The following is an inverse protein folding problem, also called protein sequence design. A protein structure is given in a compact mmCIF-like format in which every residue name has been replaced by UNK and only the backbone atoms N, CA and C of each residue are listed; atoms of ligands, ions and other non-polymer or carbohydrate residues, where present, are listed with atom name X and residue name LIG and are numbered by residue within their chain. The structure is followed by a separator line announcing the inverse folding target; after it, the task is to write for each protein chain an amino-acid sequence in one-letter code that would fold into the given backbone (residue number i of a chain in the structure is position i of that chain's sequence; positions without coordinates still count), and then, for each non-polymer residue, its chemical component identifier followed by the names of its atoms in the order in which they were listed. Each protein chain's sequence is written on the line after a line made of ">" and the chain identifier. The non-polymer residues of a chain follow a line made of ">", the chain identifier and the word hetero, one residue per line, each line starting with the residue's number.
data_IF_664696491289
#
_entry.id   IF_664696491289
#
_cell.length_a   1.000
_cell.length_b   1.000
_cell.length_c   1.000
_cell.angle_alpha   90.00
_cell.angle_beta   90.00
_cell.angle_gamma   90.00
#
_symmetry.space_group_name_H-M   'P 1'
#
loop_
_entity.id
_entity.type
_entity.pdbx_description
1 polymer ?
#
# COMPACT_ATOMS: atom_id res chain seq x y z
N UNK A 1 41.98 -9.47 1.44
CA UNK A 1 40.63 -8.95 1.33
C UNK A 1 39.45 -9.99 1.91
N UNK A 2 39.32 -9.76 2.88
CA UNK A 2 38.36 -10.43 4.39
C UNK A 2 37.15 -10.58 3.96
N UNK A 3 37.06 -11.86 3.31
CA UNK A 3 35.47 -12.54 3.13
C UNK A 3 34.52 -12.05 4.38
N UNK A 4 33.91 -11.54 4.84
CA UNK A 4 33.28 -11.80 5.83
C UNK A 4 31.49 -12.36 5.62
N UNK A 5 32.05 -13.82 5.92
CA UNK A 5 30.60 -14.72 6.00
C UNK A 5 29.48 -13.63 6.66
N UNK A 6 28.37 -13.33 6.11
CA UNK A 6 27.34 -12.57 6.47
C UNK A 6 27.02 -14.46 7.33
N UNK A 7 26.95 -13.73 8.48
CA UNK A 7 26.24 -15.01 9.23
C UNK A 7 24.29 -14.74 8.83
N UNK A 8 23.73 -15.68 8.39
CA UNK A 8 22.43 -15.94 8.19
C UNK A 8 21.88 -15.18 9.78
N UNK A 9 20.71 -14.25 8.82
CA UNK A 9 19.69 -13.72 9.69
C UNK A 9 18.77 -15.08 10.29
N UNK A 10 18.89 -15.25 11.67
CA UNK A 10 18.21 -15.88 12.19
C UNK A 10 16.66 -16.23 12.05
N UNK A 11 16.00 -17.18 12.03
CA UNK A 11 14.56 -16.91 11.64
C UNK A 11 13.64 -16.37 12.27
N UNK A 12 14.00 -15.99 13.63
CA UNK A 12 12.60 -15.02 14.36
C UNK A 12 13.30 -13.24 14.19
N UNK A 13 14.38 -13.44 13.70
CA UNK A 13 14.77 -12.22 13.52
C UNK A 13 13.40 -11.31 12.03
N UNK A 14 13.69 -12.20 11.52
CA UNK A 14 13.09 -12.65 9.97
C UNK A 14 11.67 -12.42 10.19
N UNK A 15 11.27 -13.37 10.94
CA UNK A 15 9.66 -13.69 11.43
C UNK A 15 9.21 -11.74 12.54
N UNK A 16 10.19 -11.18 12.83
CA UNK A 16 9.60 -10.14 13.23
C UNK A 16 9.78 -9.18 12.75
N UNK A 17 10.71 -9.09 11.62
CA UNK A 17 10.72 -8.20 10.30
C UNK A 17 9.58 -8.52 9.13
N UNK A 18 9.20 -9.74 8.90
CA UNK A 18 7.74 -9.74 8.22
C UNK A 18 6.72 -9.15 9.02
N UNK A 19 6.63 -9.53 10.11
CA UNK A 19 5.40 -8.64 10.90
C UNK A 19 5.23 -7.03 10.47
N UNK A 20 6.32 -6.51 11.31
CA UNK A 20 6.24 -5.27 10.95
C UNK A 20 5.95 -4.89 9.58
N UNK A 21 6.61 -5.58 8.65
CA UNK A 21 6.08 -4.57 7.28
C UNK A 21 4.77 -5.35 6.97
N UNK A 22 4.34 -6.31 7.37
CA UNK A 22 2.50 -6.91 7.20
C UNK A 22 1.89 -5.13 8.02
N UNK A 23 2.65 -4.93 9.25
CA UNK A 23 1.62 -4.14 10.10
C UNK A 23 1.65 -2.69 8.90
N UNK A 24 2.64 -2.73 9.04
CA UNK A 24 2.78 -1.18 7.74
C UNK A 24 2.25 -1.04 6.48
N UNK A 25 1.62 -2.12 5.81
CA UNK A 25 0.67 -2.49 4.77
C UNK A 25 -0.21 -2.42 4.75
N UNK A 26 -0.86 -3.02 6.50
CA UNK A 26 -2.46 -2.77 7.14
C UNK A 26 -2.69 -1.66 7.13
N UNK A 27 -2.01 -0.57 7.82
CA UNK A 27 -2.06 0.46 8.47
C UNK A 27 -2.19 1.50 7.13
N UNK A 28 -1.53 1.38 6.42
CA UNK A 28 -1.14 2.32 5.07
C UNK A 28 -2.70 1.94 4.44
N UNK A 29 -3.43 0.65 4.00
CA UNK A 29 -4.37 0.23 3.37
C UNK A 29 -5.40 0.77 3.91
N UNK A 30 -5.67 0.64 5.35
CA UNK A 30 -6.59 0.99 6.64
C UNK A 30 -6.82 1.92 6.44
N UNK A 31 -5.89 2.98 6.34
CA UNK A 31 -5.60 4.61 6.18
C UNK A 31 -6.51 4.95 4.73
N UNK A 32 -6.01 3.99 3.87
CA UNK A 32 -6.39 4.96 2.45
C UNK A 32 -7.91 4.50 2.53
N UNK A 33 -8.32 3.50 2.96
CA UNK A 33 -9.64 2.98 2.76
C UNK A 33 -10.53 4.06 3.30
N UNK A 34 -9.95 4.49 4.79
CA UNK A 34 -10.93 5.75 5.21
C UNK A 34 -11.16 6.67 4.27
N UNK A 35 -9.84 7.22 3.82
CA UNK A 35 -9.89 8.02 2.72
C UNK A 35 -10.11 8.74 1.72
N UNK A 36 -10.63 7.53 1.05
CA UNK A 36 -11.36 6.90 -0.37
C UNK A 36 -12.43 7.57 -0.80
N UNK A 37 -13.42 7.81 0.02
CA UNK A 37 -14.56 8.28 -0.32
C UNK A 37 -14.35 9.47 -0.23
N UNK A 38 -13.71 10.44 0.61
CA UNK A 38 -13.40 11.77 0.53
C UNK A 38 -12.75 12.22 -0.99
N UNK A 39 -11.82 11.76 -1.14
CA UNK A 39 -10.73 11.65 -2.22
C UNK A 39 -11.99 11.87 -3.34
N UNK A 40 -12.76 10.70 -3.44
CA UNK A 40 -14.03 10.49 -4.58
C UNK A 40 -14.41 11.82 -4.76
N UNK A 41 -15.23 12.20 -3.88
CA UNK A 41 -15.80 13.03 -3.68
C UNK A 41 -15.01 14.44 -3.88
N UNK A 42 -13.82 14.36 -4.02
CA UNK A 42 -13.35 15.68 -4.21
C UNK A 42 -12.59 16.09 -5.80
N UNK A 43 -12.60 14.36 -6.07
CA UNK A 43 -12.13 14.46 -7.56
C UNK A 43 -12.90 15.23 -8.68
N UNK A 44 -12.29 15.88 -9.60
CA UNK A 44 -13.67 16.98 -10.97
C UNK A 44 -13.55 15.50 -12.36
N UNK A 45 -12.32 15.20 -12.38
CA UNK A 45 -12.18 14.20 -13.75
C UNK A 45 -13.12 12.72 -13.56
N UNK A 46 -14.22 12.48 -14.32
CA UNK A 46 -14.64 10.98 -14.62
C UNK A 46 -14.07 9.80 -14.56
N UNK A 47 -12.98 9.88 -15.53
CA UNK A 47 -11.72 8.70 -15.52
C UNK A 47 -11.17 8.40 -14.03
N UNK A 48 -10.71 10.11 -13.79
CA UNK A 48 -10.23 9.84 -12.24
C UNK A 48 -11.40 8.85 -11.38
N UNK A 49 -12.53 9.76 -10.72
CA UNK A 49 -13.50 9.32 -10.06
C UNK A 49 -14.01 7.24 -10.43
N UNK A 50 -13.81 7.30 -11.68
CA UNK A 50 -13.82 5.66 -12.09
C UNK A 50 -12.85 4.89 -11.61
N UNK A 51 -10.95 5.15 -11.51
CA UNK A 51 -10.40 4.70 -10.85
C UNK A 51 -10.45 4.91 -9.83
N UNK A 52 -10.50 5.71 -9.02
CA UNK A 52 -10.47 5.56 -7.52
C UNK A 52 -11.49 4.79 -7.06
N UNK A 53 -12.96 4.64 -7.54
CA UNK A 53 -14.34 3.74 -7.43
C UNK A 53 -13.15 2.43 -7.43
N UNK A 54 -12.32 1.70 -8.65
CA UNK A 54 -11.60 0.60 -8.77
C UNK A 54 -10.80 0.04 -7.18
N UNK A 55 -10.13 1.34 -6.80
CA UNK A 55 -9.22 1.52 -5.69
C UNK A 55 -10.01 1.07 -4.80
N UNK A 56 -10.82 1.59 -4.29
CA UNK A 56 -11.70 1.28 -3.54
C UNK A 56 -11.94 -0.04 -3.51
N UNK A 57 -12.67 -0.69 -4.45
CA UNK A 57 -13.28 -1.75 -4.55
C UNK A 57 -12.12 -2.66 -4.47
N UNK A 58 -10.49 -2.83 -5.15
CA UNK A 58 -9.28 -3.90 -4.64
C UNK A 58 -8.87 -3.24 -3.06
N UNK A 59 -9.07 -2.01 -2.69
CA UNK A 59 -8.51 -1.80 -1.34
C UNK A 59 -9.06 -3.02 0.21
N UNK A 60 -10.58 -3.04 -0.54
CA UNK A 60 -11.06 -3.70 0.72
C UNK A 60 -10.95 -5.37 0.20
N UNK A 61 -10.63 -5.80 -1.12
CA UNK A 61 -9.97 -7.20 -1.01
C UNK A 61 -8.35 -7.34 -0.72
N UNK A 62 -7.92 -6.63 -0.91
CA UNK A 62 -6.38 -6.30 -0.24
C UNK A 62 -6.34 -6.91 1.14
N UNK A 63 -7.07 -5.63 2.03
CA UNK A 63 -7.50 -5.55 3.01
C UNK A 63 -8.30 -7.09 3.56
N UNK A 64 -9.06 -7.32 3.03
CA UNK A 64 -9.29 -9.30 3.04
C UNK A 64 -8.28 -10.44 3.00
N UNK A 65 -7.45 -10.21 2.38
CA UNK A 65 -6.20 -10.82 1.86
C UNK A 65 -5.14 -11.06 3.33
N UNK A 66 -4.80 -9.17 3.69
CA UNK A 66 -4.35 -9.48 4.72
C UNK A 66 -4.70 -9.86 6.26
N UNK A 67 -5.79 -9.79 6.42
CA UNK A 67 -6.54 -10.39 7.49
C UNK A 67 -6.40 -12.07 7.32
N UNK A 68 -6.54 -12.42 6.46
CA UNK A 68 -6.27 -13.93 6.17
C UNK A 68 -5.29 -14.34 6.21
N UNK A 69 -4.06 -13.81 6.04
CA UNK A 69 -2.31 -13.45 6.67
C UNK A 69 -2.40 -13.38 7.71
N UNK A 70 -3.01 -12.22 8.83
CA UNK A 70 -3.13 -12.47 10.33
C UNK A 70 -3.22 -13.30 10.78
N UNK A 71 -4.93 -13.94 10.45
CA UNK A 71 -5.62 -15.29 11.02
C UNK A 71 -4.77 -16.49 10.65
N UNK A 72 -4.16 -17.13 9.58
CA UNK A 72 -3.03 -18.11 9.26
C UNK A 72 -1.96 -18.18 10.03
N UNK A 73 -1.41 -16.69 10.27
CA UNK A 73 -0.47 -16.86 11.29
C UNK A 73 -0.45 -16.75 13.27
N UNK A 74 -1.85 -16.58 13.50
CA UNK A 74 -2.41 -16.49 14.71
C UNK A 74 -2.11 -15.44 15.33
N UNK A 75 -1.56 -14.10 14.50
CA UNK A 75 -1.48 -13.02 15.49
C UNK A 75 -2.29 -12.01 15.00
N UNK A 76 -2.35 -10.68 15.21
CA UNK A 76 -3.82 -9.49 15.64
C UNK A 76 -2.49 -8.66 15.09
N UNK A 77 -3.18 -7.43 14.08
CA UNK A 77 -1.96 -5.85 14.07
C UNK A 77 -1.63 -5.29 14.71
N UNK A 78 -0.46 -4.57 14.78
CA UNK A 78 -0.09 -3.91 15.65
C UNK A 78 -0.16 -2.00 14.79
N UNK A 79 -0.66 -1.02 15.43
CA UNK A 79 -0.10 0.29 14.89
C UNK A 79 1.05 1.20 15.49
N UNK A 80 1.58 0.37 16.35
CA UNK A 80 2.49 0.91 17.61
C UNK A 80 3.46 1.48 16.59
N UNK A 81 4.09 1.19 15.63
CA UNK A 81 5.51 1.56 14.85
C UNK A 81 4.99 1.75 12.98
N UNK A 82 3.50 2.36 13.26
CA UNK A 82 3.04 3.47 12.21
C UNK A 82 2.68 4.31 12.36
N UNK A 83 3.16 5.26 13.21
CA UNK A 83 3.12 6.98 13.77
C UNK A 83 3.28 7.19 12.73
N UNK A 84 4.75 7.56 12.13
CA UNK A 84 5.73 7.80 10.85
C UNK A 84 4.84 7.58 9.65
N UNK A 85 4.46 6.78 9.20
CA UNK A 85 3.76 6.59 8.45
C UNK A 85 2.45 7.07 7.99
N UNK A 86 1.69 6.93 8.96
CA UNK A 86 0.60 7.60 9.39
C UNK A 86 0.92 9.31 8.92
N UNK A 87 1.43 9.91 10.07
CA UNK A 87 2.20 11.17 9.29
C UNK A 87 2.42 11.69 8.02
N UNK A 88 3.10 10.85 7.81
CA UNK A 88 3.32 10.95 5.66
C UNK A 88 2.24 11.03 4.77
N UNK A 89 1.10 10.00 5.45
CA UNK A 89 -0.13 9.57 4.62
C UNK A 89 -1.17 11.28 4.89
N UNK A 90 -1.19 11.49 6.34
CA UNK A 90 -2.16 12.43 6.35
C UNK A 90 -1.47 14.01 6.04
N UNK A 91 -0.39 14.00 5.95
CA UNK A 91 0.45 15.49 5.45
C UNK A 91 -0.23 15.15 3.88
N UNK A 92 0.44 14.34 2.89
CA UNK A 92 0.06 14.05 1.91
C UNK A 92 -1.57 14.35 1.40
N UNK A 93 -2.69 13.84 2.40
CA UNK A 93 -4.14 14.06 2.59
C UNK A 93 -4.28 15.59 2.74
N UNK A 94 -3.90 16.28 3.70
CA UNK A 94 -3.86 17.47 3.70
C UNK A 94 -3.52 18.37 2.45
N UNK A 95 -2.25 18.17 1.74
CA UNK A 95 -2.53 18.67 0.81
C UNK A 95 -3.47 19.09 -0.17
N UNK A 96 -4.02 17.67 -0.95
CA UNK A 96 -4.74 17.92 -1.54
C UNK A 96 -6.14 19.17 -1.33
N UNK A 97 -6.30 19.51 -0.04
CA UNK A 97 -7.29 20.03 0.43
C UNK A 97 -6.92 21.38 -0.10
N UNK A 98 -5.75 21.76 0.07
CA UNK A 98 -5.04 23.69 -0.37
C UNK A 98 -5.43 23.39 -1.46
N UNK A 99 -5.65 22.50 -2.41
CA UNK A 99 -5.78 22.92 -4.04
C UNK A 99 -7.31 22.86 -4.27
N UNK A 100 -8.07 22.88 -3.12
CA UNK A 100 -9.61 22.33 -3.96
C UNK A 100 -10.31 23.57 -4.47
N UNK A 101 -9.52 24.59 -4.98
CA UNK A 101 -10.24 25.74 -5.87
C UNK A 101 -9.99 25.32 -7.49
N UNK A 102 -8.39 25.09 -7.62
CA UNK A 102 -8.09 24.08 -8.54
C UNK A 102 -8.06 22.98 -9.38
N UNK A 103 -9.44 22.62 -9.88
CA UNK A 103 -9.79 21.28 -10.29
C UNK A 103 -8.58 20.64 -11.05
N UNK A 104 -8.09 20.86 -12.43
CA UNK A 104 -6.92 20.57 -12.58
C UNK A 104 -6.00 20.15 -11.78
N UNK A 105 -4.77 21.11 -10.84
CA UNK A 105 -4.07 20.81 -10.30
C UNK A 105 -4.62 19.54 -8.89
N UNK A 106 -5.53 20.20 -8.40
CA UNK A 106 -6.11 18.71 -7.32
C UNK A 106 -6.37 17.66 -7.67
N UNK A 107 -6.94 17.29 -8.86
CA UNK A 107 -6.85 15.56 -9.57
C UNK A 107 -5.63 15.57 -9.77
N UNK A 108 -4.44 15.98 -10.45
CA UNK A 108 -3.39 16.16 -11.08
C UNK A 108 -2.64 15.23 -9.51
N UNK A 109 -2.69 16.18 -8.25
CA UNK A 109 -2.27 15.85 -6.72
C UNK A 109 -2.36 14.57 -6.27
N UNK A 110 -4.21 14.48 -6.55
CA UNK A 110 -4.97 13.17 -6.31
C UNK A 110 -4.10 12.22 -6.92
N UNK A 111 -3.83 12.02 -8.32
CA UNK A 111 -3.36 10.69 -8.71
C UNK A 111 -1.99 10.93 -8.55
N UNK A 112 -1.20 11.75 -7.85
CA UNK A 112 0.52 11.66 -7.77
C UNK A 112 -0.02 11.38 -6.18
N UNK A 113 -0.82 11.20 -5.27
CA UNK A 113 -1.31 10.87 -4.05
C UNK A 113 -1.19 9.21 -3.96
N UNK A 114 -2.02 9.10 -4.77
CA UNK A 114 -2.23 7.52 -4.76
C UNK A 114 -1.26 6.27 -5.77
N UNK A 115 -0.84 7.42 -6.70
CA UNK A 115 0.61 6.37 -7.13
C UNK A 115 1.27 6.44 -6.26
N UNK A 116 1.84 7.19 -5.05
CA UNK A 116 2.59 7.53 -4.27
C UNK A 116 2.20 6.01 -3.33
N UNK A 117 1.35 6.04 -2.95
CA UNK A 117 0.74 5.36 -2.19
C UNK A 117 0.93 3.64 -2.67
N UNK A 118 0.52 3.36 -3.94
CA UNK A 118 0.92 2.00 -4.67
C UNK A 118 1.87 2.05 -4.84
N UNK A 119 3.23 3.13 -4.87
CA UNK A 119 4.36 2.64 -4.94
C UNK A 119 5.49 1.94 -3.46
N UNK A 120 4.64 2.66 -2.01
CA UNK A 120 5.15 1.91 -1.09
C UNK A 120 4.47 0.69 -0.85
N UNK A 121 3.29 0.52 -1.24
CA UNK A 121 2.46 -0.91 -0.73
C UNK A 121 3.30 -1.84 -1.51
N UNK A 122 3.46 -1.78 -3.01
CA UNK A 122 4.10 -2.87 -4.43
C UNK A 122 5.59 -2.98 -3.32
N UNK A 123 6.26 -2.12 -3.04
CA UNK A 123 7.93 -2.20 -2.50
C UNK A 123 7.55 -3.22 -1.00
N UNK A 124 6.98 -2.88 -0.53
CA UNK A 124 6.78 -3.42 1.19
C UNK A 124 5.73 -5.47 0.80
N UNK A 125 5.22 -5.19 -0.21
CA UNK A 125 4.75 -6.11 -0.66
C UNK A 125 5.72 -7.27 -1.21
N UNK A 126 6.76 -6.57 -2.33
CA UNK A 126 7.68 -7.39 -2.88
C UNK A 126 8.83 -7.59 -1.32
N UNK A 127 8.75 -6.68 -0.91
CA UNK A 127 9.98 -7.34 0.33
C UNK A 127 9.52 -8.47 0.98
N UNK A 128 7.88 -8.81 1.39
CA UNK A 128 7.58 -9.62 2.15
C UNK A 128 7.51 -10.98 1.29
N UNK A 129 7.24 -10.95 -0.21
CA UNK A 129 7.46 -12.01 -0.81
C UNK A 129 8.79 -12.69 -0.64
N UNK A 130 10.39 -11.66 -0.78
CA UNK A 130 11.40 -12.48 -0.62
C UNK A 130 11.38 -13.23 0.75
N UNK A 131 11.58 -12.13 1.94
CA UNK A 131 11.34 -12.76 3.27
C UNK A 131 10.88 -14.03 3.58
N UNK A 132 9.39 -14.34 2.54
CA UNK A 132 8.87 -15.28 2.90
C UNK A 132 8.96 -16.90 2.38
N UNK A 133 10.14 -16.73 1.69
CA UNK A 133 10.83 -18.10 0.99
C UNK A 133 10.92 -19.21 1.47
N UNK A 134 11.34 -18.90 3.08
CA UNK A 134 11.87 -20.19 3.80
C UNK A 134 10.96 -20.48 5.20
N UNK A 135 10.48 -19.44 5.54
CA UNK A 135 9.37 -19.58 7.10
C UNK A 135 7.95 -20.22 6.40
N UNK A 136 7.29 -19.69 5.42
CA UNK A 136 5.98 -19.61 5.41
C UNK A 136 5.08 -20.84 4.31
N UNK A 137 3.85 -20.64 4.20
CA UNK A 137 3.12 -21.21 3.75
C UNK A 137 2.38 -20.78 2.49
N UNK A 138 2.61 -21.72 1.62
CA UNK A 138 2.18 -21.26 -0.04
C UNK A 138 1.17 -20.80 -0.13
N UNK A 139 -0.22 -20.47 0.74
CA UNK A 139 -1.16 -19.71 0.56
C UNK A 139 -0.93 -18.31 0.92
N UNK A 140 -0.18 -17.88 2.24
CA UNK A 140 0.54 -16.66 2.74
C UNK A 140 1.02 -15.96 1.36
N UNK A 141 2.01 -16.80 0.63
CA UNK A 141 2.78 -16.31 -0.54
C UNK A 141 1.87 -16.28 -1.69
N UNK A 142 0.71 -16.72 -1.92
CA UNK A 142 0.12 -16.75 -2.86
C UNK A 142 -1.14 -15.42 -2.82
N UNK A 143 -1.21 -14.98 -1.33
CA UNK A 143 -2.44 -13.89 -0.99
C UNK A 143 -1.42 -12.75 -1.10
N UNK A 144 -0.02 -12.77 -0.93
CA UNK A 144 0.68 -11.31 -1.21
C UNK A 144 1.43 -11.38 -2.25
N UNK A 145 1.09 -12.34 -3.28
CA UNK A 145 1.55 -11.81 -4.83
C UNK A 145 0.62 -11.57 -5.21
N UNK A 146 -1.02 -12.07 -5.16
CA UNK A 146 -2.22 -11.35 -5.31
C UNK A 146 -2.19 -9.75 -5.11
N UNK A 147 -2.38 -9.51 -3.62
CA UNK A 147 -1.91 -7.89 -3.63
C UNK A 147 -0.92 -7.24 -4.20
N UNK A 148 0.06 -7.88 -4.80
CA UNK A 148 1.26 -7.06 -5.41
C UNK A 148 0.76 -6.86 -6.38
N UNK A 149 0.36 -7.89 -7.50
CA UNK A 149 -0.26 -7.82 -8.56
C UNK A 149 -1.05 -6.93 -8.96
N UNK A 150 -1.97 -6.72 -7.75
CA UNK A 150 -3.26 -5.60 -7.90
C UNK A 150 -2.47 -4.22 -7.87
N UNK A 151 -1.98 -4.12 -6.95
CA UNK A 151 -1.56 -2.67 -6.97
C UNK A 151 -0.56 -2.51 -7.79
N UNK A 152 -0.05 -3.55 -8.43
CA UNK A 152 0.74 -2.81 -9.42
C UNK A 152 0.19 -2.54 -10.71
N UNK A 153 -0.91 -3.53 -11.40
CA UNK A 153 -2.36 -2.97 -12.04
C UNK A 153 -2.66 -1.63 -12.06
N UNK A 154 -2.92 -1.25 -10.71
CA UNK A 154 -3.61 0.38 -10.28
C UNK A 154 -2.40 1.19 -10.80
N UNK A 155 -1.43 1.01 -10.20
CA UNK A 155 0.25 2.18 -10.00
C UNK A 155 -0.03 1.40 -12.13
N UNK A 156 0.22 1.26 -12.86
CA UNK A 156 -0.29 1.45 -14.06
C UNK A 156 -1.55 2.55 -14.90
N UNK A 157 -2.30 1.92 -14.13
CA UNK A 157 -3.54 2.64 -14.29
C UNK A 157 -3.01 4.24 -14.07
N UNK A 158 -3.01 4.49 -12.66
CA UNK A 158 -2.57 6.01 -12.56
C UNK A 158 -1.33 6.28 -13.18
N UNK A 159 -0.48 6.24 -13.58
CA UNK A 159 0.57 6.45 -13.97
C UNK A 159 -0.14 7.05 -15.62
N UNK A 160 -0.62 6.20 -16.22
CA UNK A 160 -1.53 6.84 -17.41
C UNK A 160 -2.71 7.88 -16.88
N UNK A 161 -2.67 8.08 -16.10
CA UNK A 161 -3.86 9.06 -15.91
C UNK A 161 -2.94 10.70 -15.57
N UNK A 162 -1.61 10.50 -15.01
CA UNK A 162 -0.93 11.91 -14.47
C UNK A 162 -0.32 12.07 -16.27
N UNK A 163 -0.06 10.91 -17.09
CA UNK A 163 0.56 11.55 -18.06
C UNK A 163 -0.38 12.51 -18.96
N UNK A 164 -1.99 12.03 -18.71
CA UNK A 164 -2.95 12.63 -19.64
C UNK A 164 -3.14 13.94 -19.25
N UNK A 165 -3.11 14.18 -17.84
CA UNK A 165 -3.10 15.53 -17.11
C UNK A 165 -2.07 16.15 -17.30
N UNK A 166 -0.88 15.65 -17.78
CA UNK A 166 0.03 16.74 -17.78
C UNK A 166 0.36 17.34 -18.81
#
# INVERSE_FOLDING_TARGET
>A
MTNQSQTPIGSEKIHTFFIEHLNRIYCAKSHLAERLPEIYEGAGFADLKFAIKETIISTEKQLARIDKIYELLGLQYSFEKCQALITFLENGFADLQLHSEQLQVRDLMIVSYLYQLDAVEMSSAQILQFVTTEIMNQQIKQLLKDNYNEAKAESVLLLLLIEKYS
#
